data_IF_810522688644
#
_entry.id   IF_810522688644
#
_cell.length_a   1.000
_cell.length_b   1.000
_cell.length_c   1.000
_cell.angle_alpha   90.00
_cell.angle_beta   90.00
_cell.angle_gamma   90.00
#
_symmetry.space_group_name_H-M   'P 1'
#
loop_
_entity.id
_entity.type
_entity.pdbx_description
1 polymer ?
#
# COMPACT_ATOMS: atom_id res chain seq x y z
N UNK A 1 13.43 -2.91 23.19
CA UNK A 1 13.92 -3.23 22.02
C UNK A 1 13.64 -2.27 21.45
N UNK A 2 15.10 -1.34 20.77
CA UNK A 2 14.58 0.02 20.26
C UNK A 2 14.13 -0.15 19.16
N UNK A 3 13.81 1.06 18.30
CA UNK A 3 12.71 1.38 17.34
C UNK A 3 14.27 1.44 16.32
N UNK A 4 13.55 0.64 15.08
CA UNK A 4 15.31 0.36 14.03
C UNK A 4 14.64 1.92 13.47
N UNK A 5 15.86 2.77 12.94
CA UNK A 5 16.41 3.88 12.44
C UNK A 5 15.22 4.28 11.20
N UNK A 6 14.55 5.39 10.92
CA UNK A 6 13.85 5.40 9.88
C UNK A 6 14.27 5.49 8.59
N UNK A 7 14.09 4.81 7.14
CA UNK A 7 14.77 4.87 6.12
C UNK A 7 15.21 6.41 5.64
N UNK A 8 16.11 6.96 5.23
CA UNK A 8 16.79 7.99 4.65
C UNK A 8 16.17 8.37 3.07
N UNK A 9 15.89 9.42 3.10
CA UNK A 9 15.43 9.38 1.32
C UNK A 9 16.57 8.77 0.34
N UNK A 10 17.73 8.41 0.40
CA UNK A 10 18.35 7.84 -0.67
C UNK A 10 18.01 6.22 -0.73
N UNK A 11 17.66 5.90 0.65
CA UNK A 11 17.63 4.71 0.87
C UNK A 11 16.24 4.17 0.13
N UNK A 12 14.46 5.16 0.79
CA UNK A 12 13.67 5.04 0.33
C UNK A 12 14.01 5.35 -1.40
N UNK A 13 14.85 5.79 -2.23
CA UNK A 13 15.15 6.56 -3.55
C UNK A 13 15.68 5.10 -4.18
N UNK A 14 16.69 4.24 -3.41
CA UNK A 14 17.26 3.24 -4.09
C UNK A 14 16.09 1.89 -3.45
N UNK A 15 15.54 2.03 -3.27
CA UNK A 15 14.13 0.67 -3.45
C UNK A 15 13.48 0.43 -4.22
N UNK A 16 13.03 2.18 -4.22
CA UNK A 16 11.73 2.55 -5.47
C UNK A 16 12.31 2.06 -6.90
N UNK A 17 13.93 2.69 -7.03
CA UNK A 17 14.79 1.93 -8.71
C UNK A 17 14.82 0.82 -8.46
N UNK A 18 14.75 0.23 -7.51
CA UNK A 18 15.25 -1.64 -7.89
C UNK A 18 13.72 -2.14 -7.80
N UNK A 19 12.75 -1.78 -7.08
CA UNK A 19 11.55 -2.15 -7.23
C UNK A 19 11.15 -2.32 -8.65
N UNK A 20 11.15 -0.72 -9.57
CA UNK A 20 10.66 -0.60 -10.89
C UNK A 20 11.51 -1.34 -11.84
N UNK A 21 12.98 -1.41 -11.36
CA UNK A 21 13.97 -2.71 -12.46
C UNK A 21 13.44 -3.37 -12.75
N UNK A 22 13.30 -4.26 -11.36
CA UNK A 22 12.50 -5.55 -11.15
C UNK A 22 11.29 -6.00 -11.49
N UNK A 23 10.53 -5.06 -12.22
CA UNK A 23 9.04 -5.00 -12.77
C UNK A 23 7.97 -5.01 -11.26
N UNK A 24 8.04 -5.10 -10.23
CA UNK A 24 7.82 -5.41 -8.99
C UNK A 24 6.69 -3.91 -8.82
N UNK A 25 5.39 -4.56 -9.46
CA UNK A 25 4.60 -3.20 -9.54
C UNK A 25 4.05 -3.67 -8.37
N UNK A 26 3.78 -4.75 -7.83
CA UNK A 26 2.76 -5.13 -6.96
C UNK A 26 3.23 -4.51 -5.31
N UNK A 27 5.02 -5.04 -5.06
CA UNK A 27 5.51 -4.63 -3.70
C UNK A 27 6.18 -3.34 -4.15
N UNK A 28 6.21 -2.05 -5.18
CA UNK A 28 6.19 -0.82 -5.20
C UNK A 28 5.23 -0.23 -4.80
N UNK A 29 3.94 -0.46 -5.34
CA UNK A 29 3.21 0.14 -4.62
C UNK A 29 2.46 0.29 -3.40
N UNK A 30 2.88 -1.25 -2.78
CA UNK A 30 2.54 -1.49 -1.43
C UNK A 30 3.50 -1.24 -0.39
N UNK A 31 4.94 -0.60 -1.02
CA UNK A 31 5.86 -0.22 -0.32
C UNK A 31 5.73 1.90 -0.48
N UNK A 32 5.24 2.30 -1.58
CA UNK A 32 4.78 3.73 -1.36
C UNK A 32 3.72 3.97 -0.56
N UNK A 33 2.51 2.71 -0.82
CA UNK A 33 1.45 3.05 0.32
C UNK A 33 1.73 2.87 1.93
N UNK A 34 2.67 2.09 2.38
CA UNK A 34 3.68 1.61 3.37
C UNK A 34 4.23 3.07 4.46
N UNK A 35 4.94 3.96 2.97
CA UNK A 35 5.74 4.90 3.57
C UNK A 35 4.83 6.37 4.04
N UNK A 36 3.71 6.26 3.02
CA UNK A 36 2.90 7.32 2.96
C UNK A 36 2.12 7.10 3.95
N UNK A 37 1.31 6.09 4.30
CA UNK A 37 0.09 6.01 4.89
C UNK A 37 1.17 5.71 7.39
N UNK A 38 2.27 5.05 6.96
CA UNK A 38 2.55 4.86 8.38
C UNK A 38 2.11 3.96 8.44
N UNK A 39 1.13 2.92 8.37
CA UNK A 39 0.52 2.11 9.01
C UNK A 39 1.29 1.05 9.77
N UNK A 40 0.55 0.09 10.68
CA UNK A 40 0.86 -0.92 10.96
C UNK A 40 1.05 -1.93 9.67
N UNK A 41 1.98 -2.64 9.80
CA UNK A 41 2.40 -4.10 8.38
C UNK A 41 0.81 -4.39 8.16
N UNK A 42 0.10 -5.40 9.62
CA UNK A 42 -1.36 -5.63 9.54
C UNK A 42 -2.47 -5.17 8.84
N UNK A 43 -2.04 -3.99 9.20
CA UNK A 43 -2.95 -2.36 8.43
C UNK A 43 -2.78 -2.55 7.09
N UNK A 44 -1.78 -2.31 6.90
CA UNK A 44 -1.50 -1.94 5.30
C UNK A 44 -1.66 -3.30 4.37
N UNK A 45 -1.86 -4.58 4.48
CA UNK A 45 -2.24 -5.04 4.10
C UNK A 45 -3.31 -5.66 3.75
N UNK A 46 -4.65 -5.15 4.77
CA UNK A 46 -5.56 -4.93 5.21
C UNK A 46 -6.88 -3.86 4.18
N UNK A 47 -5.58 -3.11 3.84
CA UNK A 47 -6.16 -1.81 2.95
C UNK A 47 -7.08 -2.20 1.56
N UNK A 48 -9.07 -2.28 1.72
CA UNK A 48 -9.27 -2.50 0.42
C UNK A 48 -8.98 -1.40 -0.88
N UNK A 49 -9.39 -1.57 -1.97
CA UNK A 49 -9.32 -0.61 -3.37
C UNK A 49 -10.33 0.37 -2.88
N UNK A 50 -11.35 0.36 -2.06
CA UNK A 50 -12.55 1.44 -1.49
C UNK A 50 -12.07 2.41 -0.77
N UNK A 51 -10.95 1.68 0.12
CA UNK A 51 -10.13 3.16 0.64
C UNK A 51 -9.67 4.26 -0.13
N UNK A 52 -8.67 3.20 -0.66
CA UNK A 52 -7.59 4.63 -1.48
C UNK A 52 -8.35 4.94 -2.96
N UNK A 53 -9.56 4.48 -3.30
CA UNK A 53 -9.85 4.99 -4.43
C UNK A 53 -11.29 5.35 -4.45
N UNK A 54 -11.91 6.22 -5.13
CA UNK A 54 -13.04 6.78 -5.44
C UNK A 54 -13.69 7.05 -6.85
N UNK A 55 -14.90 6.68 -7.53
CA UNK A 55 -15.15 6.73 -8.82
C UNK A 55 -13.46 6.72 -9.65
N UNK A 56 -13.57 5.48 -9.57
CA UNK A 56 -12.15 4.84 -10.64
C UNK A 56 -10.61 6.35 -10.35
N UNK A 57 -10.70 7.12 -9.26
CA UNK A 57 -9.75 7.62 -9.64
C UNK A 57 -8.73 7.51 -7.78
N UNK A 58 -7.57 7.28 -7.64
CA UNK A 58 -6.42 7.11 -6.28
C UNK A 58 -7.24 8.49 -5.84
N UNK A 59 -7.49 8.51 -4.51
CA UNK A 59 -7.69 9.84 -3.82
C UNK A 59 -6.46 10.13 -3.11
N UNK A 60 -6.23 11.43 -2.63
CA UNK A 60 -5.54 12.33 -2.39
C UNK A 60 -4.99 11.91 -1.08
N UNK A 61 -6.17 11.31 -0.18
CA UNK A 61 -6.33 11.30 1.45
C UNK A 61 -7.11 9.63 1.58
N UNK A 62 -6.48 9.28 2.09
CA UNK A 62 -7.60 7.86 2.42
C UNK A 62 -7.38 7.85 4.05
N UNK A 63 -8.67 7.05 4.21
CA UNK A 63 -8.79 6.76 5.92
C UNK A 63 -9.14 5.32 6.29
N UNK A 64 -8.33 4.66 6.49
CA UNK A 64 -8.44 3.26 7.50
C UNK A 64 -8.06 3.52 8.93
N UNK A 65 -9.42 1.98 9.07
CA UNK A 65 -9.22 1.91 10.45
C UNK A 65 -8.24 0.45 11.18
N UNK A 66 -7.65 1.13 11.77
CA UNK A 66 -6.08 0.28 12.31
C UNK A 66 -7.44 -0.60 13.44
N UNK A 67 -6.60 -1.57 13.04
CA UNK A 67 -7.29 -3.11 13.71
C UNK A 67 -7.12 -2.60 15.43
N UNK A 68 -5.75 -2.29 15.73
CA UNK A 68 -5.12 -2.33 17.24
C UNK A 68 -5.94 -0.76 18.31
N UNK A 69 -6.01 -0.05 17.38
CA UNK A 69 -6.89 0.98 18.00
C UNK A 69 -8.49 1.26 18.04
N UNK A 70 -8.95 0.49 17.06
CA UNK A 70 -9.99 0.54 16.29
C UNK A 70 -10.26 2.56 15.87
N UNK A 71 -9.49 3.14 15.56
CA UNK A 71 -9.47 4.47 15.26
C UNK A 71 -8.95 4.49 13.94
N UNK A 72 -9.70 5.56 12.82
CA UNK A 72 -9.76 5.95 11.89
C UNK A 72 -8.65 6.61 11.72
N UNK A 73 -7.70 6.38 10.99
CA UNK A 73 -6.09 7.14 10.63
C UNK A 73 -6.18 7.98 9.02
N UNK A 74 -6.40 9.09 8.87
CA UNK A 74 -6.04 9.76 7.54
C UNK A 74 -4.83 9.94 7.27
N UNK A 75 -4.62 9.68 5.95
CA UNK A 75 -3.17 10.06 5.68
C UNK A 75 -3.53 10.25 4.25
N UNK A 76 -1.99 11.32 3.74
CA UNK A 76 -2.03 11.78 2.35
C UNK A 76 -1.51 10.91 1.68
N UNK A 77 -2.03 10.44 0.26
CA UNK A 77 -1.13 9.79 -0.73
C UNK A 77 -0.30 10.64 -1.41
N UNK A 78 1.28 10.55 -1.62
CA UNK A 78 1.62 11.34 -2.68
C UNK A 78 1.97 11.19 -3.91
N UNK A 79 2.09 12.21 -4.93
CA UNK A 79 2.21 11.73 -6.15
C UNK A 79 3.09 10.39 -6.71
N UNK A 80 3.59 10.35 -5.89
CA UNK A 80 4.53 8.86 -6.43
C UNK A 80 3.83 7.75 -6.17
N UNK A 81 2.96 7.71 -4.52
CA UNK A 81 2.08 6.52 -4.60
C UNK A 81 1.07 6.00 -5.06
N UNK A 82 0.23 7.40 -5.30
CA UNK A 82 -0.74 7.38 -6.48
C UNK A 82 0.05 6.88 -7.95
N UNK A 83 1.03 7.27 -8.46
CA UNK A 83 1.23 6.73 -9.90
C UNK A 83 1.42 4.83 -9.53
N UNK A 84 2.09 4.69 -8.48
CA UNK A 84 2.43 3.50 -8.54
C UNK A 84 1.00 2.58 -7.71
N UNK A 85 0.21 3.06 -7.00
CA UNK A 85 -1.01 2.26 -6.81
C UNK A 85 -2.10 2.08 -8.20
N UNK A 86 -2.14 3.05 -9.02
CA UNK A 86 -2.70 2.91 -10.12
C UNK A 86 -2.25 1.91 -11.04
N UNK A 87 -1.03 2.30 -11.34
CA UNK A 87 -0.13 1.13 -12.01
C UNK A 87 -0.68 -0.61 -11.79
N UNK A 88 -0.53 -0.64 -10.24
CA UNK A 88 -0.93 -1.91 -9.79
C UNK A 88 -2.13 -2.08 -9.67
N UNK A 89 -3.45 -1.52 -9.56
CA UNK A 89 -4.53 -1.42 -9.84
C UNK A 89 -5.18 -1.64 -11.19
N UNK A 90 -4.85 -1.12 -12.07
CA UNK A 90 -4.95 -1.51 -13.50
C UNK A 90 -4.63 -2.41 -13.66
N UNK A 91 -3.41 -3.04 -13.38
CA UNK A 91 -3.09 -4.86 -13.95
C UNK A 91 -3.60 -6.01 -13.06
N UNK A 92 -4.21 -5.34 -11.24
CA UNK A 92 -4.79 -6.43 -10.62
C UNK A 92 -6.71 -6.59 -11.07
N UNK A 93 -7.20 -5.61 -11.04
CA UNK A 93 -8.26 -5.10 -11.98
C UNK A 93 -9.19 -5.48 -10.00
N UNK A 94 -10.46 -5.68 -10.48
CA UNK A 94 -11.18 -6.32 -8.80
C UNK A 94 -12.11 -5.29 -8.48
N UNK A 95 -12.69 -5.37 -7.38
CA UNK A 95 -13.78 -4.39 -6.79
C UNK A 95 -13.28 -3.35 -6.08
N UNK A 96 -14.30 -2.75 -5.19
CA UNK A 96 -14.07 -1.52 -3.95
C UNK A 96 -14.02 -2.57 -3.06
N UNK A 97 -14.39 -3.69 -2.94
CA UNK A 97 -14.94 -4.77 -1.86
C UNK A 97 -13.40 -5.23 -1.40
N UNK A 98 -12.73 -5.28 -2.56
CA UNK A 98 -11.54 -6.33 -2.64
C UNK A 98 -10.02 -5.81 -2.05
N UNK A 99 -9.29 -6.73 -1.61
CA UNK A 99 -7.93 -6.37 -0.41
C UNK A 99 -7.49 -5.66 -1.78
N UNK A 100 -6.60 -4.60 -1.77
CA UNK A 100 -5.64 -3.85 -2.70
C UNK A 100 -4.17 -4.75 -3.14
N UNK A 101 -4.26 -5.19 -1.94
CA UNK A 101 -3.08 -6.04 -1.74
C UNK A 101 -3.56 -7.83 -1.56
N UNK A 102 -3.71 -8.92 -2.42
CA UNK A 102 -3.95 -10.06 -1.90
C UNK A 102 -2.95 -10.53 -1.81
N UNK A 103 -3.14 -11.66 -1.25
CA UNK A 103 -2.65 -12.88 -0.94
C UNK A 103 -1.74 -13.81 -2.56
N UNK A 104 -0.35 -14.18 -2.73
CA UNK A 104 -0.19 -14.73 -4.17
C UNK A 104 -1.41 -15.87 -4.47
N UNK A 105 -1.11 -16.22 -3.34
CA UNK A 105 -1.93 -18.09 -3.20
C UNK A 105 -3.52 -18.03 -3.24
N UNK A 106 -4.06 -17.13 -2.25
CA UNK A 106 -5.60 -16.90 -2.62
C UNK A 106 -5.98 -15.61 -2.45
N UNK A 107 -6.70 -15.22 -3.89
CA UNK A 107 -6.82 -13.64 -4.58
C UNK A 107 -8.38 -13.28 -3.14
N UNK A 108 -8.77 -13.96 -2.30
CA UNK A 108 -9.84 -13.62 -1.69
C UNK A 108 -9.14 -13.20 -0.20
N UNK A 109 -8.14 -13.29 -0.41
CA UNK A 109 -7.29 -13.35 1.07
C UNK A 109 -6.54 -11.91 1.00
N UNK A 110 -6.40 -10.86 2.04
CA UNK A 110 -5.02 -10.22 1.83
C UNK A 110 -3.97 -11.11 2.53
N UNK A 111 -2.44 -10.18 1.90
CA UNK A 111 -1.40 -10.45 1.54
C UNK A 111 -0.48 -11.32 3.17
N UNK A 112 -0.09 -12.36 3.35
CA UNK A 112 0.18 -12.94 4.59
C UNK A 112 1.85 -12.38 4.57
N UNK A 113 1.82 -12.83 5.91
CA UNK A 113 3.65 -12.04 6.43
C UNK A 113 4.32 -12.58 5.97
N UNK A 114 4.49 -13.79 5.10
CA UNK A 114 5.25 -14.80 4.54
C UNK A 114 5.61 -14.81 2.96
N UNK A 115 5.28 -13.70 2.89
CA UNK A 115 5.04 -13.90 0.91
C UNK A 115 6.09 -12.78 0.62
#
# INVERSE_FOLDING_TARGET
>A
MGAKRALKPPQVWAIRFWLDHQWRSRDRALFDLAIDSQLRGCDVVKVKIGDIVSAGHIRARAIVVQRKTKRPVQFELMEAARLSLRAWLERRGGTVDDYAFPSRIDHSTHLSTRQ
#
